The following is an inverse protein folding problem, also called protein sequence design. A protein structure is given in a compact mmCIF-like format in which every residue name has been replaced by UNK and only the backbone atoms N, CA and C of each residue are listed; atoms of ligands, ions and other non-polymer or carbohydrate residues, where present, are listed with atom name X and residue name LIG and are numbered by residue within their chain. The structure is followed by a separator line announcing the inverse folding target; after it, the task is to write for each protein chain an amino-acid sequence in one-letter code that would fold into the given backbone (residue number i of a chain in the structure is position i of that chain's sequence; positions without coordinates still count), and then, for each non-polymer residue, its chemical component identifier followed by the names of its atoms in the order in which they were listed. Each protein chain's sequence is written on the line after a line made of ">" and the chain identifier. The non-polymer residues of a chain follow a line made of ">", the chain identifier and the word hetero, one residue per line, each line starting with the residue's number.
data_IF_617485811286
#
_entry.id   IF_617485811286
#
_cell.length_a   1.000
_cell.length_b   1.000
_cell.length_c   1.000
_cell.angle_alpha   90.00
_cell.angle_beta   90.00
_cell.angle_gamma   90.00
#
_symmetry.space_group_name_H-M   'P 1'
#
loop_
_entity.id
_entity.type
_entity.pdbx_description
1 polymer ?
#
# COMPACT_ATOMS: atom_id res chain seq x y z
N UNK A 1 -19.09 5.34 13.35
CA UNK A 1 -18.69 3.99 12.80
C UNK A 1 -17.94 3.50 12.56
N UNK A 2 -17.76 2.21 12.67
CA UNK A 2 -16.25 1.03 12.83
C UNK A 2 -15.46 1.26 12.13
N UNK A 3 -14.50 0.92 11.65
CA UNK A 3 -13.54 1.35 10.62
C UNK A 3 -12.69 -0.29 10.69
N UNK A 4 -12.05 -0.86 9.63
CA UNK A 4 -11.77 -2.08 9.30
C UNK A 4 -10.55 -1.67 8.49
N UNK A 5 -9.53 -1.98 8.95
CA UNK A 5 -8.03 -1.58 8.19
C UNK A 5 -7.04 -2.95 7.82
N UNK A 6 -6.99 -2.65 6.43
CA UNK A 6 -6.39 -3.99 5.66
C UNK A 6 -5.03 -3.57 6.01
N UNK A 7 -3.97 -3.90 6.44
CA UNK A 7 -2.47 -3.64 6.08
C UNK A 7 -1.97 -4.65 5.20
N UNK A 8 -1.22 -4.34 4.29
CA UNK A 8 -0.78 -4.87 2.86
C UNK A 8 1.05 -4.59 3.60
N UNK A 9 1.87 -5.89 3.87
CA UNK A 9 2.90 -5.52 3.93
C UNK A 9 3.67 -5.41 2.96
N UNK A 10 5.23 -5.10 3.03
CA UNK A 10 6.10 -5.27 1.75
C UNK A 10 6.62 -6.58 1.78
N UNK A 11 8.04 -6.53 1.11
CA UNK A 11 8.14 -7.98 0.13
C UNK A 11 8.39 -8.65 1.47
N UNK A 12 8.38 -8.48 2.66
CA UNK A 12 8.84 -9.76 3.73
C UNK A 12 7.59 -9.92 4.12
N UNK A 13 6.46 -9.36 4.56
CA UNK A 13 5.68 -10.23 4.29
C UNK A 13 5.10 -10.14 6.39
N UNK A 14 6.37 -9.33 6.67
CA UNK A 14 6.64 -9.71 8.48
C UNK A 14 6.14 -8.58 9.42
N UNK A 15 5.04 -7.79 8.72
CA UNK A 15 4.32 -6.71 9.59
C UNK A 15 3.49 -7.12 10.34
N UNK A 16 2.87 -8.77 10.87
CA UNK A 16 2.16 -8.94 11.56
C UNK A 16 1.51 -8.16 12.92
N UNK A 17 2.53 -7.93 13.39
CA UNK A 17 2.23 -7.66 14.61
C UNK A 17 1.89 -5.70 14.20
N UNK A 18 2.33 -5.28 13.62
CA UNK A 18 2.48 -4.06 13.56
C UNK A 18 0.85 -2.87 13.59
N UNK A 19 -0.05 -3.45 13.06
CA UNK A 19 -1.84 -3.54 13.42
C UNK A 19 -2.08 -2.95 14.75
N UNK A 20 -1.51 -4.14 15.80
CA UNK A 20 -2.24 -3.41 17.03
C UNK A 20 -1.45 -2.16 17.28
N UNK A 21 -0.56 -1.35 16.62
CA UNK A 21 -0.96 0.27 17.27
C UNK A 21 -1.37 0.91 16.94
N UNK A 22 -2.44 0.86 15.97
CA UNK A 22 -3.29 1.58 15.75
C UNK A 22 -4.76 1.43 16.36
N UNK A 23 -4.19 -0.37 16.47
CA UNK A 23 -6.17 -0.63 16.83
C UNK A 23 -6.64 -0.04 18.37
N UNK A 24 -7.75 -0.04 19.06
CA UNK A 24 -8.43 0.88 19.40
C UNK A 24 -9.50 1.34 19.05
N UNK A 25 -10.48 1.80 19.84
CA UNK A 25 -11.77 2.19 19.78
C UNK A 25 -12.50 1.40 18.85
N UNK A 26 -13.06 2.09 17.91
CA UNK A 26 -13.62 1.88 16.57
C UNK A 26 -13.16 1.44 15.46
N UNK A 27 -11.65 1.28 15.73
CA UNK A 27 -10.72 0.48 15.07
C UNK A 27 -10.18 -0.98 15.00
N UNK A 28 -10.35 -1.95 13.92
CA UNK A 28 -10.11 -2.91 14.03
C UNK A 28 -9.22 -3.27 12.67
N UNK A 29 -7.96 -3.83 12.82
CA UNK A 29 -6.81 -4.20 11.51
C UNK A 29 -6.68 -5.34 11.54
N UNK A 30 -6.58 -5.94 10.20
CA UNK A 30 -5.90 -7.20 9.80
C UNK A 30 -4.96 -7.15 8.82
N UNK A 31 -3.72 -7.95 9.09
CA UNK A 31 -2.76 -8.20 8.03
C UNK A 31 -2.95 -9.25 7.27
N UNK A 32 -2.87 -8.50 5.54
CA UNK A 32 -3.22 -9.07 4.51
C UNK A 32 -1.95 -9.61 4.24
N UNK A 33 -1.33 -10.71 4.09
CA UNK A 33 0.12 -11.36 3.90
C UNK A 33 -0.29 -11.24 2.44
N UNK A 34 0.48 -11.30 1.45
CA UNK A 34 0.73 -10.98 -0.68
C UNK A 34 1.26 -12.32 -0.98
N UNK A 35 2.28 -13.05 -0.10
CA UNK A 35 3.83 -13.49 -0.55
C UNK A 35 4.43 -13.29 -1.44
N UNK A 36 4.65 -12.06 -1.43
CA UNK A 36 5.45 -11.77 -2.37
C UNK A 36 6.69 -12.52 -3.45
N UNK A 37 7.29 -12.96 -2.69
CA UNK A 37 8.57 -13.83 -2.75
C UNK A 37 8.37 -15.61 -3.27
N UNK A 38 6.62 -15.83 -3.41
CA UNK A 38 6.61 -17.11 -3.68
C UNK A 38 6.78 -17.31 -4.99
N UNK A 39 7.88 -18.33 -5.10
CA UNK A 39 8.27 -19.06 -6.57
C UNK A 39 6.72 -19.39 -7.23
N UNK A 40 6.57 -18.83 -8.61
CA UNK A 40 5.09 -19.41 -8.66
C UNK A 40 5.17 -18.78 -10.67
N UNK A 41 5.17 -20.12 -11.22
CA UNK A 41 4.93 -20.33 -12.76
C UNK A 41 4.38 -19.06 -12.86
N UNK A 42 2.82 -18.60 -12.90
CA UNK A 42 2.72 -17.01 -13.62
C UNK A 42 2.46 -16.28 -12.62
N UNK A 43 3.46 -14.94 -12.49
CA UNK A 43 3.42 -13.99 -11.31
C UNK A 43 2.29 -13.43 -11.79
N UNK A 44 1.59 -12.93 -12.73
CA UNK A 44 0.23 -11.99 -13.01
C UNK A 44 -1.21 -12.71 -12.61
N UNK A 45 -1.06 -13.98 -12.79
CA UNK A 45 -2.21 -14.82 -12.12
C UNK A 45 -2.31 -15.11 -10.66
N UNK A 46 -0.82 -15.49 -10.13
CA UNK A 46 -1.03 -15.03 -8.88
C UNK A 46 -1.11 -13.67 -8.16
N UNK A 47 -0.77 -13.14 -8.62
CA UNK A 47 -0.65 -11.26 -8.22
C UNK A 47 -2.90 -11.03 -8.32
N UNK A 48 -3.28 -11.39 -9.77
CA UNK A 48 -4.72 -11.60 -9.56
C UNK A 48 -5.26 -12.44 -8.58
N UNK A 49 -4.85 -13.71 -8.38
CA UNK A 49 -5.57 -14.56 -7.47
C UNK A 49 -5.46 -13.99 -5.59
N UNK A 50 -4.60 -13.40 -5.66
CA UNK A 50 -4.55 -12.44 -3.87
C UNK A 50 -5.13 -11.40 -4.11
N UNK A 51 -5.23 -10.37 -5.28
CA UNK A 51 -5.88 -9.43 -5.35
C UNK A 51 -7.57 -10.03 -4.70
N UNK A 52 -8.53 -11.06 -6.03
CA UNK A 52 -9.46 -11.66 -5.79
C UNK A 52 -9.40 -11.77 -3.95
N UNK A 53 -8.40 -12.31 -3.39
CA UNK A 53 -8.60 -12.73 -1.90
C UNK A 53 -8.81 -11.54 -0.95
N UNK A 54 -8.32 -10.50 -1.19
CA UNK A 54 -8.36 -9.27 -0.57
C UNK A 54 -10.06 -8.91 -0.82
N UNK A 55 -10.22 -8.34 -2.13
CA UNK A 55 -11.24 -8.32 -2.60
C UNK A 55 -12.67 -8.61 -1.92
N UNK A 56 -12.32 -9.81 -1.68
CA UNK A 56 -13.78 -10.85 -1.10
C UNK A 56 -13.52 -10.47 0.43
N UNK A 57 -11.98 -10.30 1.16
CA UNK A 57 -12.34 -9.41 2.51
C UNK A 57 -12.82 -8.30 2.67
N UNK A 58 -12.50 -7.31 1.66
CA UNK A 58 -13.21 -5.95 1.69
C UNK A 58 -14.62 -5.89 1.49
N UNK A 59 -15.04 -6.90 0.46
CA UNK A 59 -16.49 -6.66 0.44
C UNK A 59 -16.97 -7.38 1.58
N UNK A 60 -16.81 -8.45 2.36
CA UNK A 60 -17.38 -8.61 3.49
C UNK A 60 -17.22 -7.78 4.81
N UNK A 61 -15.98 -7.04 4.77
CA UNK A 61 -16.23 -5.92 5.75
C UNK A 61 -17.14 -4.68 5.68
N UNK A 62 -17.57 -4.34 4.47
CA UNK A 62 -18.25 -3.52 3.80
C UNK A 62 -19.82 -3.96 4.13
N UNK A 63 -20.19 -4.94 4.13
CA UNK A 63 -21.13 -5.89 4.23
C UNK A 63 -21.66 -5.75 5.23
N UNK A 64 -21.08 -6.00 6.16
CA UNK A 64 -20.84 -5.74 7.95
C UNK A 64 -20.94 -4.23 8.51
N UNK A 65 -21.10 -3.65 7.46
CA UNK A 65 -21.55 -2.30 8.25
C UNK A 65 -20.02 -1.29 8.04
N UNK A 66 -18.87 -1.84 8.31
CA UNK A 66 -17.72 -0.98 8.74
C UNK A 66 -16.82 -0.41 7.59
N UNK A 67 -16.57 0.99 7.40
CA UNK A 67 -15.62 1.87 6.83
C UNK A 67 -14.51 1.27 6.70
N UNK A 68 -14.18 0.80 5.28
CA UNK A 68 -12.71 0.33 4.67
C UNK A 68 -11.71 1.36 4.95
N UNK A 69 -10.86 0.46 5.29
CA UNK A 69 -9.60 1.44 4.82
C UNK A 69 -8.30 0.71 4.29
N UNK A 70 -7.62 0.90 3.24
CA UNK A 70 -6.36 0.14 3.17
C UNK A 70 -4.76 0.90 3.41
N UNK A 71 -3.64 0.19 3.83
CA UNK A 71 -2.57 0.44 4.32
C UNK A 71 -1.59 -0.05 3.45
N UNK A 72 -0.67 0.31 2.57
CA UNK A 72 -0.11 -0.14 1.87
C UNK A 72 1.46 0.52 2.26
N UNK A 73 2.41 -0.31 2.87
CA UNK A 73 3.77 -0.45 3.01
C UNK A 73 4.25 -1.06 2.60
N UNK A 74 5.37 0.05 1.46
CA UNK A 74 6.40 -0.60 0.54
C UNK A 74 5.68 -1.05 -0.58
N UNK A 75 6.14 -2.31 -0.99
CA UNK A 75 5.32 -3.62 -2.38
C UNK A 75 3.76 -3.44 -2.03
N UNK A 76 3.32 -3.12 -0.64
CA UNK A 76 1.58 -3.19 -0.39
C UNK A 76 1.36 -2.13 -1.49
N UNK A 77 2.30 -1.11 -1.15
CA UNK A 77 1.49 0.24 -1.88
C UNK A 77 0.88 0.15 -3.15
N UNK A 78 1.38 -0.19 -3.64
CA UNK A 78 0.57 -0.93 -5.23
C UNK A 78 -0.66 -1.57 -5.38
N UNK A 79 -0.31 -2.82 -4.45
CA UNK A 79 -1.64 -3.76 -4.17
C UNK A 79 -2.69 -2.99 -3.42
N UNK A 80 -2.58 -2.11 -2.33
CA UNK A 80 -3.59 -0.99 -2.11
C UNK A 80 -4.55 -0.27 -2.76
N UNK A 81 -3.61 -0.02 -3.89
CA UNK A 81 -3.96 1.00 -5.09
C UNK A 81 -5.06 0.37 -5.96
N UNK A 82 -4.35 -1.01 -6.23
CA UNK A 82 -5.02 -1.86 -7.25
C UNK A 82 -6.65 -2.23 -6.59
N UNK A 83 -6.53 -2.79 -5.22
CA UNK A 83 -7.35 -3.52 -4.56
C UNK A 83 -8.36 -1.95 -4.68
N UNK A 84 -8.26 -0.77 -4.23
CA UNK A 84 -9.10 0.26 -4.85
C UNK A 84 -9.51 0.45 -5.93
N UNK A 85 -9.01 0.10 -7.11
CA UNK A 85 -9.30 0.40 -8.56
C UNK A 85 -10.48 -0.83 -8.62
N UNK A 86 -10.57 -1.68 -8.30
CA UNK A 86 -11.85 -2.67 -8.26
C UNK A 86 -12.91 -2.27 -6.66
N UNK A 87 -12.11 -1.04 -6.41
CA UNK A 87 -13.82 -0.98 -5.27
C UNK A 87 -13.64 0.32 -4.79
N UNK A 88 -13.35 1.22 -6.09
CA UNK A 88 -13.63 2.75 -5.64
C UNK A 88 -15.05 2.94 -4.78
N UNK A 89 -16.05 2.76 -4.68
CA UNK A 89 -17.36 3.36 -3.71
C UNK A 89 -16.99 2.19 -2.76
N UNK A 90 -16.31 1.50 -2.43
CA UNK A 90 -16.75 0.63 -0.97
C UNK A 90 -14.94 1.27 -0.09
N UNK A 91 -14.22 1.30 -0.50
CA UNK A 91 -13.13 1.52 -0.20
C UNK A 91 -12.56 3.02 0.24
N UNK A 92 -13.24 3.63 1.44
CA UNK A 92 -12.87 4.78 2.25
C UNK A 92 -11.59 5.80 1.88
N UNK A 93 -10.66 4.45 2.13
CA UNK A 93 -9.41 5.29 1.94
C UNK A 93 -8.38 4.37 1.44
N UNK A 94 -7.08 4.52 0.71
CA UNK A 94 -6.09 4.71 0.32
C UNK A 94 -4.87 5.00 1.18
N UNK A 95 -4.25 4.51 2.09
CA UNK A 95 -3.01 4.88 2.52
C UNK A 95 -1.40 4.31 1.53
N UNK A 96 -0.84 5.07 1.23
CA UNK A 96 1.01 4.51 0.68
C UNK A 96 1.86 5.18 1.94
N UNK A 97 2.35 4.27 2.31
CA UNK A 97 3.82 4.61 2.85
C UNK A 97 5.26 3.66 1.86
N UNK A 98 5.53 4.43 1.76
CA UNK A 98 7.25 4.70 1.26
C UNK A 98 6.66 3.36 0.22
N UNK A 99 5.48 3.11 -0.42
CA UNK A 99 5.24 2.46 -1.50
C UNK A 99 5.52 3.12 -2.89
N UNK A 100 6.00 2.01 -3.82
CA UNK A 100 6.67 2.47 -5.31
C UNK A 100 5.42 1.67 -5.83
N UNK A 101 4.55 2.89 -6.67
CA UNK A 101 3.18 2.99 -7.65
C UNK A 101 3.75 2.82 -8.87
N UNK A 102 5.37 3.01 -9.40
CA UNK A 102 5.55 3.48 -10.78
C UNK A 102 6.63 3.29 -11.10
N UNK A 103 7.30 2.38 -12.56
CA UNK A 103 8.17 2.00 -12.98
C UNK A 103 9.00 2.63 -12.97
N UNK A 104 8.57 4.11 -12.84
CA UNK A 104 9.50 4.94 -13.13
C UNK A 104 11.34 4.93 -12.17
N UNK A 105 12.23 5.30 -13.07
CA UNK A 105 13.73 5.06 -12.29
C UNK A 105 14.54 6.30 -11.63
N UNK A 106 15.06 6.02 -10.50
CA UNK A 106 15.36 6.58 -9.58
C UNK A 106 16.78 6.34 -8.95
N UNK A 107 17.57 7.07 -8.00
CA UNK A 107 18.85 6.56 -7.50
C UNK A 107 18.16 6.29 -6.45
N UNK A 108 18.65 4.49 -5.90
CA UNK A 108 18.33 3.61 -5.34
C UNK A 108 19.25 2.13 -5.12
N UNK A 109 19.51 1.90 -4.16
CA UNK A 109 20.25 0.24 -3.77
C UNK A 109 19.67 -0.41 -5.04
N UNK A 110 19.08 -0.98 -4.66
CA UNK A 110 18.04 -1.84 -5.86
C UNK A 110 17.29 -1.64 -7.25
N UNK A 111 17.73 -2.28 -8.49
CA UNK A 111 17.58 -1.65 -9.43
C UNK A 111 15.66 -2.00 -9.71
N UNK A 112 15.42 -1.59 -11.09
CA UNK A 112 13.92 -2.28 -11.43
C UNK A 112 14.48 -3.08 -11.99
N UNK A 113 15.59 -3.74 -12.61
CA UNK A 113 15.65 -4.79 -13.17
C UNK A 113 15.83 -6.06 -12.64
N UNK A 114 16.82 -5.42 -11.32
CA UNK A 114 16.85 -6.63 -10.08
C UNK A 114 15.12 -6.60 -9.67
N UNK A 115 14.53 -5.91 -9.39
CA UNK A 115 13.15 -6.41 -9.08
C UNK A 115 12.68 -7.03 -9.92
N UNK A 116 12.19 -6.52 -11.46
CA UNK A 116 11.88 -7.59 -12.44
C UNK A 116 12.36 -9.22 -12.27
N UNK A 117 13.45 -9.71 -11.86
CA UNK A 117 14.07 -10.82 -12.02
C UNK A 117 13.82 -11.36 -10.21
N UNK A 118 13.72 -11.13 -9.31
CA UNK A 118 13.68 -11.38 -8.11
C UNK A 118 12.41 -11.69 -7.19
N UNK A 119 11.03 -10.50 -8.08
CA UNK A 119 9.97 -10.04 -7.34
C UNK A 119 9.01 -9.86 -8.38
N UNK A 120 9.03 -10.78 -9.32
CA UNK A 120 7.84 -10.62 -10.54
C UNK A 120 6.68 -10.27 -10.26
N UNK A 121 5.67 -10.81 -9.11
CA UNK A 121 4.79 -10.58 -8.75
C UNK A 121 4.67 -9.02 -8.29
N UNK A 122 5.42 -8.75 -7.38
CA UNK A 122 5.61 -7.00 -7.36
C UNK A 122 5.75 -5.92 -8.24
N UNK A 123 6.58 -6.10 -9.27
CA UNK A 123 6.48 -5.79 -10.48
C UNK A 123 4.84 -6.09 -11.11
N UNK A 124 4.63 -7.05 -11.74
CA UNK A 124 2.95 -7.09 -11.90
C UNK A 124 2.20 -6.12 -11.57
N UNK A 125 1.88 -6.15 -9.69
CA UNK A 125 1.53 -4.81 -8.92
C UNK A 125 1.64 -3.86 -9.43
N UNK A 126 2.95 -3.23 -9.06
CA UNK A 126 3.40 -1.84 -9.96
C UNK A 126 3.35 -1.16 -11.18
N UNK A 127 3.17 -2.05 -12.46
CA UNK A 127 3.00 -2.11 -13.63
C UNK A 127 1.35 -1.48 -13.52
N UNK A 128 0.48 -3.00 -12.96
CA UNK A 128 -1.06 -2.15 -12.95
C UNK A 128 -1.20 -1.41 -12.57
N UNK A 129 -0.52 -0.68 -11.35
CA UNK A 129 -1.13 0.15 -10.43
C UNK A 129 -0.74 1.76 -11.37
N UNK A 130 0.52 1.25 -11.92
CA UNK A 130 0.49 2.89 -13.04
C UNK A 130 -0.11 3.03 -13.92
N UNK A 131 -0.36 1.77 -14.83
CA UNK A 131 -1.41 2.30 -15.75
C UNK A 131 -2.85 2.71 -15.34
N UNK A 132 -3.13 2.51 -14.02
CA UNK A 132 -4.55 3.29 -13.38
C UNK A 132 -4.13 4.42 -12.81
N UNK A 133 -3.00 4.77 -12.21
CA UNK A 133 -2.73 5.74 -11.65
C UNK A 133 -1.92 7.24 -12.87
N UNK A 134 -2.32 6.29 -14.19
CA UNK A 134 -1.45 7.46 -15.70
C UNK A 134 -3.68 8.34 -15.69
N UNK A 135 -4.69 7.71 -15.55
CA UNK A 135 -5.45 8.44 -15.69
C UNK A 135 -6.55 8.55 -14.36
N UNK A 136 -5.48 9.44 -13.14
CA UNK A 136 -6.38 9.10 -11.87
C UNK A 136 -7.58 9.67 -12.21
N UNK A 137 -8.83 8.73 -10.74
CA UNK A 137 -10.17 9.24 -11.21
C UNK A 137 -10.59 10.04 -9.62
N UNK A 138 -11.10 10.80 -9.95
CA UNK A 138 -11.59 11.82 -8.91
C UNK A 138 -11.95 10.99 -7.52
N UNK A 139 -11.98 9.76 -7.52
CA UNK A 139 -12.21 9.28 -6.20
C UNK A 139 -11.26 8.96 -5.63
N UNK A 140 -10.25 8.73 -6.57
CA UNK A 140 -8.54 8.26 -5.89
C UNK A 140 -7.92 9.30 -5.50
N UNK A 141 -7.88 10.60 -6.28
CA UNK A 141 -7.35 11.90 -5.79
C UNK A 141 -8.38 12.27 -4.33
N UNK A 142 -9.24 11.80 -4.36
CA UNK A 142 -9.98 12.60 -2.78
C UNK A 142 -9.52 11.38 -1.53
N UNK A 143 -9.39 10.32 -2.19
CA UNK A 143 -9.77 9.33 -0.99
C UNK A 143 -7.76 8.28 -0.82
N UNK A 144 -6.89 9.14 -1.86
CA UNK A 144 -5.36 8.48 -1.62
C UNK A 144 -4.79 9.78 -0.46
N UNK A 145 -4.25 9.31 0.17
CA UNK A 145 -2.55 9.65 0.55
C UNK A 145 -1.51 9.21 1.09
N UNK A 146 -0.24 9.80 0.56
CA UNK A 146 1.31 9.05 0.61
C UNK A 146 1.79 9.68 1.67
N UNK A 147 2.60 9.34 2.47
CA UNK A 147 3.51 9.38 3.36
C UNK A 147 4.76 9.17 3.07
N UNK A 148 5.35 9.93 2.64
CA UNK A 148 7.04 10.27 2.01
C UNK A 148 8.06 10.70 2.77
N UNK A 149 9.04 9.70 3.04
CA UNK A 149 10.07 10.82 4.00
C UNK A 149 10.88 11.85 3.01
N UNK A 150 11.80 11.84 4.11
CA UNK A 150 13.02 12.94 3.36
C UNK A 150 13.96 12.20 2.07
N UNK A 151 14.25 11.04 2.52
CA UNK A 151 15.41 10.03 1.87
C UNK A 151 14.78 8.26 1.85
N UNK A 152 14.72 7.92 0.86
CA UNK A 152 14.37 6.58 0.46
C UNK A 152 15.41 5.93 0.10
N UNK A 153 16.12 4.82 0.57
CA UNK A 153 17.44 4.04 -0.46
C UNK A 153 16.77 3.11 -1.41
N UNK A 154 15.54 2.60 -0.83
CA UNK A 154 14.90 1.43 -1.67
C UNK A 154 13.97 2.05 -2.68
N UNK A 155 12.90 2.74 -2.39
CA UNK A 155 11.99 3.59 -3.24
C UNK A 155 12.01 4.45 -3.83
N UNK A 156 12.33 5.61 -5.20
CA UNK A 156 12.13 6.44 -5.73
C UNK A 156 11.26 7.59 -5.28
N UNK A 157 11.40 8.29 -4.29
CA UNK A 157 10.72 9.17 -3.88
C UNK A 157 9.62 9.25 -4.77
N UNK A 158 9.82 9.95 -5.71
CA UNK A 158 9.11 10.39 -7.27
C UNK A 158 7.60 9.30 -7.53
N UNK A 159 8.08 7.82 -7.26
CA UNK A 159 7.28 6.84 -7.41
C UNK A 159 6.57 6.61 -6.42
N UNK A 160 6.39 7.29 -4.88
CA UNK A 160 5.55 6.92 -4.12
C UNK A 160 4.14 7.66 -4.03
N UNK A 161 3.96 8.21 -5.15
CA UNK A 161 2.60 9.55 -5.16
C UNK A 161 2.77 9.25 -7.20
N UNK A 162 1.46 10.11 -7.19
CA UNK A 162 1.43 10.67 -8.77
C UNK A 162 0.71 11.61 -8.83
N UNK A 163 0.38 12.21 -10.03
CA UNK A 163 0.02 13.50 -10.25
C UNK A 163 -1.31 13.80 -9.36
N UNK A 164 -1.53 14.82 -8.56
CA UNK A 164 -2.53 15.26 -8.35
C UNK A 164 -2.61 15.03 -6.88
N UNK A 165 -1.84 13.67 -6.61
CA UNK A 165 -1.77 13.08 -5.54
C UNK A 165 -1.62 13.49 -4.05
N UNK A 166 -2.06 13.53 -2.67
CA UNK A 166 -2.24 14.19 -2.00
C UNK A 166 -0.81 13.81 -0.70
N UNK A 167 0.09 13.84 -0.98
CA UNK A 167 1.68 13.31 -0.27
C UNK A 167 1.84 14.42 1.02
N UNK A 168 2.25 13.65 2.11
CA UNK A 168 2.49 14.29 3.46
C UNK A 168 4.19 13.63 3.69
N UNK A 169 4.74 14.79 3.69
CA UNK A 169 6.66 14.54 4.06
C UNK A 169 6.20 13.99 5.81
N UNK A 170 7.55 13.02 5.61
CA UNK A 170 7.63 12.71 6.97
C UNK A 170 9.23 12.38 7.27
N UNK A 171 9.78 13.33 8.20
CA UNK A 171 10.74 13.53 8.67
C UNK A 171 11.60 12.23 9.13
N UNK A 172 12.06 11.57 8.02
CA UNK A 172 12.95 10.01 8.11
C UNK A 172 13.43 10.08 6.80
N UNK A 173 14.68 9.21 6.72
CA UNK A 173 15.75 8.97 6.09
C UNK A 173 16.15 7.59 5.74
N UNK A 174 14.73 6.75 6.21
CA UNK A 174 15.49 5.45 5.74
C UNK A 174 14.46 4.85 5.57
N UNK A 175 13.74 3.52 4.82
CA UNK A 175 12.77 2.72 4.37
C UNK A 175 12.01 2.15 5.15
N UNK A 176 12.39 1.30 6.20
CA UNK A 176 11.87 0.52 7.28
C UNK A 176 11.36 1.45 8.12
N UNK A 177 12.42 2.07 8.49
CA UNK A 177 12.19 3.60 9.63
C UNK A 177 11.17 4.34 9.51
N UNK A 178 10.76 4.65 8.02
CA UNK A 178 9.72 5.36 7.65
C UNK A 178 8.84 4.79 8.19
N UNK A 179 8.56 3.61 8.10
CA UNK A 179 7.41 2.83 7.66
C UNK A 179 6.87 2.48 9.42
N UNK A 180 7.98 1.76 10.46
CA UNK A 180 7.73 1.59 11.52
C UNK A 180 7.32 2.83 12.23
N UNK A 181 8.12 4.21 12.03
CA UNK A 181 7.82 5.57 12.50
C UNK A 181 6.04 6.14 12.12
N UNK A 182 5.65 5.12 11.39
CA UNK A 182 3.95 5.42 10.75
C UNK A 182 3.62 5.31 12.38
N UNK A 183 3.37 4.27 12.36
CA UNK A 183 2.62 3.22 13.80
C UNK A 183 3.07 3.46 15.04
N UNK A 184 4.38 4.04 14.90
CA UNK A 184 5.17 4.86 16.43
C UNK A 184 4.83 6.23 17.00
N UNK A 185 5.89 6.64 16.25
CA UNK A 185 6.25 8.39 16.80
C UNK A 185 5.01 9.03 16.00
N UNK A 186 4.92 8.82 14.52
CA UNK A 186 3.86 9.30 13.52
C UNK A 186 2.38 8.60 13.73
N UNK A 187 2.27 7.99 15.03
CA UNK A 187 1.05 7.31 14.56
C UNK A 187 -0.53 8.25 14.74
N UNK A 188 -0.28 9.44 15.50
CA UNK A 188 -1.56 10.23 15.36
C UNK A 188 -1.32 10.72 14.13
N UNK A 189 -0.89 11.35 13.27
CA UNK A 189 -1.04 11.45 12.01
C UNK A 189 -1.15 10.42 11.10
N UNK A 190 -0.75 9.03 11.28
CA UNK A 190 -1.71 8.43 10.62
C UNK A 190 -3.10 7.91 11.06
N UNK A 191 -3.55 7.84 12.30
CA UNK A 191 -4.93 7.86 12.65
C UNK A 191 -5.38 9.32 12.53
N UNK A 192 -5.32 10.42 12.01
CA UNK A 192 -5.95 11.30 11.48
C UNK A 192 -6.28 11.24 10.35
N UNK A 193 -5.95 10.35 9.38
CA UNK A 193 -6.17 9.66 8.11
C UNK A 193 -7.61 8.17 7.84
N UNK A 194 -7.61 8.07 9.04
CA UNK A 194 -8.64 6.36 9.08
C UNK A 194 -9.66 7.28 9.63
#
# INVERSE_FOLDING_TARGET
>A
MKTKVFIIPGLSDEMREIGRFIEGGDTITEVFVVGWRKKVQNPRTYFQDRLGALLAKIDTAHAEGFRVVLIGASAGGSFAVNAFSKRESTVAKVINLSGRLTTEEGFTLVSLEKYKETDPVFMASVEMTESYISHPTQSLLQNFVAFVPLWDELVPLKTMGFEGARGRRVIMCEHILNIVSMFTIYRNKLLAEL
#
